data_IF_450838091954
#
_entry.id   IF_450838091954
#
_cell.length_a   1.000
_cell.length_b   1.000
_cell.length_c   1.000
_cell.angle_alpha   90.00
_cell.angle_beta   90.00
_cell.angle_gamma   90.00
#
_symmetry.space_group_name_H-M   'P 1'
#
loop_
_entity.id
_entity.type
_entity.pdbx_description
1 polymer ?
#
# COMPACT_ATOMS: atom_id res chain seq x y z
N UNK A 1 0.10 7.25 -0.71
CA UNK A 1 0.59 7.35 -1.96
C UNK A 1 0.65 6.12 -2.55
N UNK A 2 0.43 5.90 -3.90
CA UNK A 2 0.78 4.31 -4.79
C UNK A 2 1.73 4.18 -5.56
N UNK A 3 2.90 3.22 -4.94
CA UNK A 3 3.82 2.61 -5.82
C UNK A 3 3.69 1.70 -6.15
N UNK A 4 3.20 0.42 -5.96
CA UNK A 4 2.77 -0.72 -6.65
C UNK A 4 1.69 -0.81 -6.74
N UNK A 5 0.57 -1.17 -8.36
CA UNK A 5 -0.57 -1.10 -8.57
C UNK A 5 -0.95 -3.04 -8.14
N UNK A 6 -2.05 -3.16 -8.13
CA UNK A 6 -2.50 -4.37 -7.64
C UNK A 6 -2.86 -5.17 -8.79
N UNK A 7 -1.94 -6.23 -8.79
CA UNK A 7 -1.35 -7.39 -9.78
C UNK A 7 -0.50 -7.02 -10.21
N UNK A 8 0.30 -6.13 -10.09
CA UNK A 8 1.22 -5.83 -10.85
C UNK A 8 2.74 -6.64 -10.19
N UNK A 9 3.88 -7.17 -10.80
CA UNK A 9 5.48 -7.60 -10.05
C UNK A 9 5.95 -6.73 -9.98
N UNK A 10 6.26 -5.35 -10.13
CA UNK A 10 6.91 -4.50 -10.45
C UNK A 10 6.96 -3.58 -9.40
N UNK A 11 8.20 -3.65 -8.13
CA UNK A 11 7.90 -3.20 -7.14
C UNK A 11 8.65 -1.72 -7.48
N UNK A 12 7.86 -0.57 -7.20
CA UNK A 12 8.49 0.72 -7.36
C UNK A 12 8.50 1.35 -5.54
N UNK A 13 9.22 2.16 -5.97
CA UNK A 13 9.46 2.63 -4.22
C UNK A 13 9.81 4.75 -4.87
N UNK A 14 9.61 5.46 -3.82
CA UNK A 14 9.38 6.68 -3.88
C UNK A 14 10.85 7.13 -3.71
N UNK A 15 11.63 7.65 -4.25
CA UNK A 15 13.05 7.75 -4.03
C UNK A 15 12.88 9.76 -3.85
N UNK A 16 13.59 9.67 -2.25
CA UNK A 16 12.96 11.58 -2.19
C UNK A 16 14.43 12.36 -2.64
N UNK A 17 15.20 11.85 -2.84
CA UNK A 17 16.67 12.68 -3.42
C UNK A 17 16.10 12.78 -4.73
N UNK A 18 15.71 11.93 -5.52
CA UNK A 18 15.40 12.44 -6.91
C UNK A 18 13.73 12.71 -7.35
N UNK A 19 13.04 12.73 -6.15
CA UNK A 19 11.73 13.21 -6.39
C UNK A 19 10.60 12.48 -7.25
N UNK A 20 11.11 10.77 -7.68
CA UNK A 20 10.79 10.25 -8.25
C UNK A 20 10.76 8.80 -7.79
N UNK A 21 9.35 7.89 -8.61
CA UNK A 21 9.77 6.75 -8.75
C UNK A 21 10.57 6.06 -9.45
N UNK A 22 11.05 5.12 -8.57
CA UNK A 22 12.23 4.25 -9.34
C UNK A 22 11.58 2.87 -9.07
N UNK A 23 12.10 2.35 -10.19
CA UNK A 23 11.69 0.59 -10.02
C UNK A 23 12.62 -0.08 -9.00
N UNK A 24 12.63 -0.35 -8.36
CA UNK A 24 13.85 -1.27 -7.20
C UNK A 24 13.68 -2.39 -7.53
N UNK A 25 12.86 -3.22 -7.83
CA UNK A 25 12.77 -4.28 -8.35
C UNK A 25 11.89 -5.22 -9.44
N UNK A 26 11.81 -6.18 -9.94
CA UNK A 26 10.56 -7.11 -10.30
C UNK A 26 11.10 -8.26 -9.65
N UNK A 27 9.52 -8.52 -8.84
CA UNK A 27 9.32 -9.51 -8.01
C UNK A 27 9.77 -11.22 -8.99
N UNK A 28 10.35 -11.55 -8.51
CA UNK A 28 11.25 -13.34 -9.19
C UNK A 28 10.49 -14.69 -9.09
N UNK A 29 9.70 -14.57 -8.18
CA UNK A 29 8.47 -15.08 -8.30
C UNK A 29 7.19 -15.12 -8.65
N UNK A 30 6.44 -16.22 -9.27
CA UNK A 30 5.10 -16.02 -9.65
C UNK A 30 3.84 -15.47 -9.35
N UNK A 31 4.39 -14.26 -8.21
CA UNK A 31 3.68 -13.93 -7.22
C UNK A 31 3.65 -12.31 -7.48
N UNK A 32 2.02 -11.90 -6.97
CA UNK A 32 1.76 -10.43 -7.18
C UNK A 32 1.11 -9.95 -6.07
N UNK A 33 1.68 -8.33 -6.39
CA UNK A 33 0.87 -7.78 -5.26
C UNK A 33 -0.79 -7.68 -5.26
N UNK A 34 -1.15 -8.60 -4.74
CA UNK A 34 -2.80 -8.69 -4.38
C UNK A 34 -3.56 -8.04 -4.26
N UNK A 35 -3.08 -6.52 -3.93
CA UNK A 35 -3.74 -5.02 -3.65
C UNK A 35 -2.59 -4.08 -4.08
N UNK A 36 -3.38 -2.91 -4.14
CA UNK A 36 -2.37 -1.67 -4.28
C UNK A 36 -1.62 -0.86 -2.86
N UNK A 37 -0.06 -1.12 -3.14
CA UNK A 37 0.88 -0.97 -1.80
C UNK A 37 1.26 1.01 -2.02
N UNK A 38 1.59 1.53 -0.58
CA UNK A 38 2.46 2.26 -1.09
C UNK A 38 2.78 2.79 0.33
N UNK A 39 2.60 4.00 0.52
CA UNK A 39 3.58 4.60 2.13
C UNK A 39 2.16 5.91 2.35
N UNK A 40 2.36 6.14 3.65
CA UNK A 40 1.32 7.23 4.59
C UNK A 40 1.81 8.91 3.93
N UNK A 41 2.19 9.61 3.31
CA UNK A 41 2.87 10.91 3.39
C UNK A 41 2.68 11.62 4.61
N UNK A 42 3.92 12.31 5.36
CA UNK A 42 3.65 12.85 6.36
C UNK A 42 3.70 12.41 7.56
N UNK A 43 3.82 10.67 7.14
CA UNK A 43 4.48 10.15 8.55
C UNK A 43 5.56 9.57 8.85
N UNK A 44 6.07 9.69 9.97
CA UNK A 44 7.91 8.77 10.02
C UNK A 44 7.14 7.20 11.21
N UNK A 45 8.21 6.25 10.92
CA UNK A 45 7.74 5.29 11.82
C UNK A 45 9.08 4.61 12.22
N UNK A 46 9.67 3.74 13.09
CA UNK A 46 10.59 4.13 14.07
C UNK A 46 12.24 4.00 13.25
N UNK A 47 12.26 3.80 12.07
CA UNK A 47 13.01 3.32 10.84
C UNK A 47 13.23 4.93 10.46
N UNK A 48 12.59 5.60 10.21
CA UNK A 48 12.88 6.51 9.38
C UNK A 48 12.00 7.05 8.26
N UNK A 49 10.91 5.43 7.80
CA UNK A 49 10.16 5.50 7.08
C UNK A 49 9.00 5.99 7.42
N UNK A 50 8.44 6.61 6.39
CA UNK A 50 6.86 6.79 6.25
C UNK A 50 6.26 4.76 6.68
N UNK A 51 5.11 5.42 7.16
CA UNK A 51 3.79 4.16 7.37
C UNK A 51 3.89 3.28 5.62
N UNK A 52 3.90 1.76 6.15
CA UNK A 52 3.28 1.21 4.62
C UNK A 52 2.12 0.99 4.91
N UNK A 53 1.23 0.73 3.75
CA UNK A 53 -0.03 0.90 3.67
C UNK A 53 -0.72 0.11 1.94
N UNK A 54 -1.24 -0.76 2.74
CA UNK A 54 -2.25 -1.64 1.40
C UNK A 54 -3.28 -1.25 1.24
N UNK A 55 -3.90 -1.16 0.09
CA UNK A 55 -4.69 -0.12 -0.22
C UNK A 55 -5.92 -1.20 -0.90
N UNK A 56 -6.96 -2.27 -0.90
CA UNK A 56 -7.98 -3.15 -1.74
C UNK A 56 -8.66 -2.08 -2.40
N UNK A 57 -8.66 -2.05 -4.01
CA UNK A 57 -9.17 -1.96 -5.32
C UNK A 57 -9.47 -2.80 -6.14
N UNK A 58 -11.13 -2.55 -6.50
CA UNK A 58 -11.10 -3.54 -7.69
C UNK A 58 -10.24 -2.92 -9.32
N UNK A 59 -10.14 -1.99 -9.16
CA UNK A 59 -9.80 -1.35 -10.56
C UNK A 59 -8.25 -1.06 -9.86
N UNK A 60 -6.94 -1.57 -11.24
CA UNK A 60 -5.91 -1.26 -10.98
C UNK A 60 -5.62 0.44 -11.21
N UNK A 61 -5.06 0.79 -10.27
CA UNK A 61 -4.10 2.40 -9.68
C UNK A 61 -3.43 2.40 -10.78
N UNK A 62 -2.49 4.18 -10.56
CA UNK A 62 -1.68 4.61 -11.21
C UNK A 62 -0.41 5.01 -9.68
N UNK A 63 0.59 4.22 -10.61
CA UNK A 63 1.80 5.04 -9.58
C UNK A 63 2.02 6.30 -9.40
N UNK A 64 2.26 6.79 -8.34
CA UNK A 64 2.36 7.84 -7.47
C UNK A 64 0.82 9.13 -7.60
N UNK A 65 -0.21 7.72 -7.57
CA UNK A 65 -1.60 8.78 -7.77
C UNK A 65 -1.94 8.49 -5.92
N UNK A 66 -2.65 9.95 -5.19
CA UNK A 66 -3.10 10.01 -4.23
C UNK A 66 -4.17 9.43 -3.76
N UNK A 67 -4.79 8.38 -3.32
CA UNK A 67 -6.02 7.87 -2.38
C UNK A 67 -6.37 7.95 -1.16
N UNK A 68 -7.29 9.42 -0.83
CA UNK A 68 -8.04 9.16 0.49
C UNK A 68 -8.30 7.47 0.60
N UNK A 69 -7.94 7.01 1.66
CA UNK A 69 -7.78 5.81 2.06
C UNK A 69 -8.50 6.05 3.44
N UNK A 70 -9.24 4.90 3.85
CA UNK A 70 -9.47 4.45 5.31
C UNK A 70 -9.10 3.45 5.62
N UNK A 71 -8.24 3.23 7.56
CA UNK A 71 -7.76 1.90 7.43
C UNK A 71 -9.29 1.42 8.08
N UNK A 72 -8.79 -0.38 7.82
CA UNK A 72 -9.36 -0.95 8.15
C UNK A 72 -9.13 -2.16 9.03
N UNK A 73 -7.96 -2.09 9.39
CA UNK A 73 -6.87 -2.99 9.83
C UNK A 73 -5.11 -2.93 9.97
N UNK A 74 -4.58 -3.62 10.35
CA UNK A 74 -3.31 -4.33 10.43
C UNK A 74 -2.42 -5.67 9.97
N UNK A 75 -2.13 -5.58 9.11
CA UNK A 75 -1.48 -7.11 8.83
C UNK A 75 0.08 -7.14 9.29
N UNK A 76 -0.07 -7.79 10.74
CA UNK A 76 1.29 -7.71 11.17
C UNK A 76 2.19 -8.96 10.49
N UNK A 77 3.10 -8.38 9.75
CA UNK A 77 4.51 -8.99 9.67
C UNK A 77 5.70 -9.73 10.49
N UNK A 78 6.34 -10.66 9.96
CA UNK A 78 7.28 -10.57 10.76
C UNK A 78 8.80 -11.08 9.45
N UNK A 79 9.10 -9.83 9.73
CA UNK A 79 10.83 -10.46 8.84
C UNK A 79 11.54 -10.72 8.95
N UNK A 80 12.75 -11.23 8.41
CA UNK A 80 14.40 -10.98 9.02
C UNK A 80 14.81 -10.02 9.80
N UNK A 81 14.18 -8.44 10.03
CA UNK A 81 14.51 -7.55 10.11
C UNK A 81 13.51 -7.62 12.04
N UNK A 82 12.56 -7.76 11.78
CA UNK A 82 11.51 -7.66 12.79
C UNK A 82 9.70 -7.91 12.38
N UNK A 83 8.96 -7.18 13.42
CA UNK A 83 7.69 -7.30 13.30
C UNK A 83 7.55 -6.01 12.17
N UNK A 84 7.13 -6.35 11.08
CA UNK A 84 7.02 -4.98 9.86
C UNK A 84 5.39 -4.59 9.89
N UNK A 85 4.19 -3.79 10.28
CA UNK A 85 2.71 -3.72 10.42
C UNK A 85 2.69 -2.79 9.55
N UNK A 86 1.45 -3.55 8.19
CA UNK A 86 1.15 -2.85 7.27
C UNK A 86 -0.25 -2.51 7.18
N UNK A 87 -0.52 -1.19 6.96
CA UNK A 87 -2.19 -0.46 7.28
C UNK A 87 -2.38 -1.01 6.46
N UNK A 88 -3.87 -2.25 6.67
CA UNK A 88 -5.11 -2.12 5.44
C UNK A 88 -5.91 -1.36 5.35
N UNK A 89 -6.26 -0.75 4.27
CA UNK A 89 -7.15 -0.08 3.60
C UNK A 89 -7.78 0.37 2.52
N UNK A 90 -9.15 0.46 2.83
CA UNK A 90 -9.72 0.97 1.36
C UNK A 90 -10.48 2.26 1.23
N UNK A 91 -10.65 2.64 -0.44
CA UNK A 91 -10.34 3.53 -1.09
C UNK A 91 -12.19 4.82 -0.18
N UNK A 92 -12.47 5.88 0.48
CA UNK A 92 -12.95 6.37 0.93
C UNK A 92 -14.34 7.01 -0.20
N UNK A 93 -13.96 6.80 -1.93
CA UNK A 93 -14.86 7.06 -2.68
C UNK A 93 -15.32 5.73 -3.42
N UNK A 94 -14.58 4.96 -2.94
CA UNK A 94 -15.33 3.88 -3.78
C UNK A 94 -16.45 3.02 -2.77
N UNK A 95 -17.72 3.19 -3.79
CA UNK A 95 -18.82 2.91 -3.36
C UNK A 95 -19.20 1.04 -2.87
N UNK A 96 -18.34 0.50 -3.53
CA UNK A 96 -18.21 -0.97 -3.26
C UNK A 96 -17.60 -0.95 -1.85
N UNK A 97 -17.12 -0.19 -1.59
CA UNK A 97 -16.75 -0.28 0.43
C UNK A 97 -17.05 0.20 0.99
N UNK A 98 -19.04 0.77 0.37
CA UNK A 98 -19.69 1.84 1.14
C UNK A 98 -20.25 0.69 2.33
N UNK A 99 -20.20 0.87 3.89
CA UNK A 99 -20.24 0.41 4.68
C UNK A 99 -22.23 -0.25 5.02
N UNK A 100 -22.53 -0.59 4.16
CA UNK A 100 -24.31 -0.65 4.45
C UNK A 100 -24.45 -2.18 4.94
N UNK A 101 -22.85 -3.04 4.97
CA UNK A 101 -22.97 -4.29 5.07
C UNK A 101 -21.74 -5.13 5.65
N UNK A 102 -21.12 -3.94 6.03
CA UNK A 102 -19.96 -5.07 6.92
C UNK A 102 -20.32 -4.63 8.64
N UNK A 103 -21.01 -5.22 8.89
CA UNK A 103 -21.41 -5.75 10.29
C UNK A 103 -20.21 -5.35 11.27
N UNK A 104 -20.45 -4.23 12.34
CA UNK A 104 -19.06 -3.83 13.56
C UNK A 104 -18.51 -5.41 14.32
N UNK A 105 -17.73 -5.76 14.92
CA UNK A 105 -17.01 -6.49 15.26
C UNK A 105 -17.89 -7.65 16.14
#
# INVERSE_FOLDING_TARGET
MVEVISGSRDKYEYNLDWEAFVLDRVLHSSVVFPVGYGFIPQTWFDDNDPLDIMIMTYEPTEVGCIIKARPIGVLIMEDEEGEDPKILSVPVKDPRFDDSRCSSP
#
